data_IF_223343169826
#
_entry.id   IF_223343169826
#
_cell.length_a   1.000
_cell.length_b   1.000
_cell.length_c   1.000
_cell.angle_alpha   90.00
_cell.angle_beta   90.00
_cell.angle_gamma   90.00
#
_symmetry.space_group_name_H-M   'P 1'
#
loop_
_entity.id
_entity.type
_entity.pdbx_description
1 polymer ?
#
# COMPACT_ATOMS: atom_id res chain seq x y z
N UNK A 1 -19.33 6.59 1.86
CA UNK A 1 -20.26 6.17 0.34
C UNK A 1 -21.46 7.46 0.23
N UNK A 2 -21.54 8.21 -0.70
CA UNK A 2 -22.36 9.41 -1.11
C UNK A 2 -22.78 10.31 0.07
N UNK A 3 -21.87 11.00 0.92
CA UNK A 3 -21.22 11.77 2.13
C UNK A 3 -21.20 10.71 3.39
N UNK A 4 -21.66 9.61 3.42
CA UNK A 4 -22.01 9.03 4.88
C UNK A 4 -20.94 8.12 5.48
N UNK A 5 -20.76 7.94 6.31
CA UNK A 5 -19.53 6.82 7.22
C UNK A 5 -20.30 5.54 6.97
N UNK A 6 -19.63 4.62 6.91
CA UNK A 6 -20.02 3.08 6.53
C UNK A 6 -18.87 1.99 7.20
N UNK A 7 -20.10 1.22 7.82
CA UNK A 7 -18.91 0.27 8.33
C UNK A 7 -18.79 -0.85 7.68
N UNK A 8 -17.44 -1.33 7.46
CA UNK A 8 -16.94 -1.83 6.48
C UNK A 8 -17.76 -3.76 7.01
N UNK A 9 -17.40 -4.80 6.20
CA UNK A 9 -17.67 -4.81 4.55
C UNK A 9 -19.04 -3.90 4.11
N UNK A 10 -18.94 -3.46 2.97
CA UNK A 10 -20.21 -2.78 2.38
C UNK A 10 -20.12 -2.63 0.69
N UNK A 11 -21.29 -2.63 0.29
CA UNK A 11 -21.78 -2.74 -0.92
C UNK A 11 -22.07 -1.42 -1.20
N UNK A 12 -21.85 -0.37 -1.57
CA UNK A 12 -21.79 1.07 -1.80
C UNK A 12 -22.50 1.16 -3.21
N UNK A 13 -22.92 0.25 -4.32
CA UNK A 13 -23.71 0.26 -5.25
C UNK A 13 -23.31 -1.76 -6.06
N UNK A 14 -24.66 -1.56 -6.80
CA UNK A 14 -24.47 -2.82 -7.69
C UNK A 14 -23.16 -3.09 -8.04
N UNK A 15 -22.07 -4.21 -7.52
CA UNK A 15 -20.90 -4.29 -8.14
C UNK A 15 -19.85 -3.75 -7.65
N UNK A 16 -19.62 -2.86 -6.79
CA UNK A 16 -18.60 -2.41 -5.69
C UNK A 16 -18.91 -3.14 -4.67
N UNK A 17 -17.81 -3.41 -3.81
CA UNK A 17 -17.69 -3.98 -2.91
C UNK A 17 -16.28 -3.30 -2.29
N UNK A 18 -16.29 -2.82 -0.79
CA UNK A 18 -15.56 -2.34 -0.08
C UNK A 18 -15.35 -3.03 0.96
N UNK A 19 -14.13 -3.30 1.71
CA UNK A 19 -13.90 -4.42 2.12
C UNK A 19 -12.38 -4.11 3.28
N UNK A 20 -11.85 -4.52 4.45
CA UNK A 20 -10.90 -4.74 4.95
C UNK A 20 -10.20 -6.25 4.00
N UNK A 21 -8.98 -5.46 3.51
CA UNK A 21 -8.25 -6.73 3.27
C UNK A 21 -6.62 -7.00 3.70
N UNK A 22 -5.90 -7.70 4.75
CA UNK A 22 -4.75 -6.91 5.40
C UNK A 22 -4.90 -5.94 6.10
N UNK A 23 -3.64 -5.03 5.72
CA UNK A 23 -3.58 -3.94 6.14
C UNK A 23 -4.55 -3.01 5.42
N UNK A 24 -5.07 -3.21 4.50
CA UNK A 24 -5.69 -2.42 3.64
C UNK A 24 -7.25 -2.61 3.79
N UNK A 25 -7.59 -1.04 3.57
CA UNK A 25 -9.16 -1.05 3.04
C UNK A 25 -9.47 -1.19 1.44
N UNK A 26 -10.15 -1.52 0.84
CA UNK A 26 -10.18 -2.48 -0.61
C UNK A 26 -11.30 -2.32 -1.10
N UNK A 27 -11.16 -1.66 -2.37
CA UNK A 27 -12.30 -1.17 -3.28
C UNK A 27 -12.22 -2.24 -4.11
N UNK A 28 -13.49 -3.27 -4.56
CA UNK A 28 -13.07 -4.45 -5.83
C UNK A 28 -14.67 -3.42 -6.78
N UNK A 29 -14.04 -3.42 -7.67
CA UNK A 29 -15.65 -3.43 -8.95
C UNK A 29 -15.41 -4.82 -10.04
N UNK A 30 -16.43 -4.91 -10.27
CA UNK A 30 -17.08 -5.83 -11.04
C UNK A 30 -16.38 -5.53 -12.73
N UNK A 31 -16.20 -4.59 -12.42
CA UNK A 31 -15.30 -3.76 -13.90
C UNK A 31 -13.61 -4.04 -13.84
N UNK A 32 -13.66 -4.68 -12.72
CA UNK A 32 -12.11 -5.36 -12.73
C UNK A 32 -10.86 -4.12 -12.21
N UNK A 33 -11.73 -2.78 -11.70
CA UNK A 33 -10.87 -1.97 -10.78
C UNK A 33 -10.70 -2.17 -9.18
N UNK A 34 -9.59 -2.47 -9.21
CA UNK A 34 -9.25 -2.48 -7.42
C UNK A 34 -8.27 -1.44 -6.92
N UNK A 35 -8.63 -0.87 -5.81
CA UNK A 35 -8.16 0.21 -5.03
C UNK A 35 -7.79 -0.43 -3.75
N UNK A 36 -6.44 -0.45 -3.09
CA UNK A 36 -6.28 -0.73 -1.74
C UNK A 36 -5.27 0.10 -1.34
N UNK A 37 -5.54 1.12 -0.25
CA UNK A 37 -5.15 1.68 0.71
C UNK A 37 -4.76 1.48 1.89
N UNK A 38 -3.69 1.73 3.02
CA UNK A 38 -3.62 1.24 4.26
C UNK A 38 -3.81 2.23 4.88
N UNK A 39 -4.30 3.65 5.25
CA UNK A 39 -5.31 4.38 5.84
C UNK A 39 -4.14 5.53 5.85
N UNK A 40 -2.68 5.31 5.21
CA UNK A 40 -1.25 6.34 5.35
C UNK A 40 -0.68 6.58 4.10
N UNK A 41 0.44 5.69 4.22
CA UNK A 41 0.95 6.61 2.64
C UNK A 41 1.08 5.51 1.34
N UNK A 42 0.63 3.88 1.30
CA UNK A 42 0.67 2.74 0.31
C UNK A 42 -0.95 2.90 -0.37
N UNK A 43 -1.15 3.65 -1.18
CA UNK A 43 -1.55 2.79 -2.24
C UNK A 43 -1.30 2.30 -3.43
N UNK A 44 -2.19 0.93 -3.80
CA UNK A 44 -1.90 0.20 -4.58
C UNK A 44 -3.43 0.62 -5.65
N UNK A 45 -3.47 0.99 -7.16
CA UNK A 45 -4.07 0.64 -8.27
C UNK A 45 -3.74 -0.30 -9.28
N UNK A 46 -5.15 -1.36 -9.44
CA UNK A 46 -4.50 -2.50 -10.03
C UNK A 46 -6.31 -2.62 -11.06
N UNK A 47 -5.82 -2.63 -12.28
CA UNK A 47 -6.46 -2.97 -13.34
C UNK A 47 -6.67 -3.96 -14.22
N UNK A 48 -7.73 -4.49 -14.95
CA UNK A 48 -7.71 -5.75 -16.02
C UNK A 48 -6.75 -5.00 -17.33
N UNK A 49 -5.93 -6.23 -17.56
CA UNK A 49 -5.66 -5.78 -18.66
C UNK A 49 -6.41 -5.17 -20.23
N UNK A 50 -7.59 -5.10 -19.52
CA UNK A 50 -8.60 -4.66 -20.85
C UNK A 50 -8.45 -3.19 -20.84
N UNK A 51 -7.51 -2.50 -19.52
CA UNK A 51 -7.03 -1.30 -19.58
C UNK A 51 -6.19 -0.71 -20.54
N UNK A 52 -5.55 -1.48 -20.95
CA UNK A 52 -3.78 -1.46 -21.91
C UNK A 52 -4.25 -0.24 -22.92
N UNK A 53 -2.96 0.96 -22.62
CA UNK A 53 -3.24 1.66 -23.92
C UNK A 53 -4.62 2.54 -23.28
N UNK A 54 -5.62 2.55 -22.74
CA UNK A 54 -6.72 3.59 -22.25
C UNK A 54 -6.33 4.58 -21.60
N UNK A 55 -5.64 3.68 -20.34
CA UNK A 55 -4.99 4.95 -19.20
C UNK A 55 -4.78 6.19 -19.53
N UNK A 56 -4.63 7.13 -18.33
CA UNK A 56 -4.15 8.53 -18.43
C UNK A 56 -3.84 8.91 -16.70
N UNK A 57 -2.28 9.28 -16.67
CA UNK A 57 -2.28 9.68 -15.23
C UNK A 57 -0.93 9.83 -15.05
N UNK A 58 -0.94 9.97 -13.61
CA UNK A 58 0.33 9.86 -12.98
C UNK A 58 0.73 8.32 -13.36
N UNK A 59 0.26 7.33 -13.07
CA UNK A 59 0.72 5.93 -13.34
C UNK A 59 0.79 5.65 -15.04
N UNK A 60 0.77 6.40 -15.62
CA UNK A 60 0.84 6.05 -17.17
C UNK A 60 -0.16 5.97 -18.10
N UNK A 61 0.23 5.04 -19.33
CA UNK A 61 -0.77 4.71 -19.85
C UNK A 61 -1.25 3.16 -19.87
N UNK A 62 -0.12 2.61 -19.12
CA UNK A 62 -0.84 1.11 -19.33
C UNK A 62 -0.14 0.51 -20.33
N UNK A 63 0.42 0.93 -21.56
CA UNK A 63 0.87 0.54 -22.94
C UNK A 63 1.78 -0.99 -22.94
N UNK A 64 2.63 -0.88 -21.99
CA UNK A 64 3.44 -1.85 -21.64
C UNK A 64 4.97 -1.29 -22.16
N UNK A 65 5.16 -0.12 -22.16
CA UNK A 65 6.44 0.50 -22.57
C UNK A 65 6.56 1.69 -21.23
N UNK A 66 7.26 1.50 -20.21
CA UNK A 66 7.52 2.27 -19.16
C UNK A 66 7.90 3.96 -19.47
N UNK A 67 8.96 3.67 -21.26
CA UNK A 67 9.68 4.09 -21.67
C UNK A 67 9.05 5.70 -22.18
N UNK A 68 7.90 5.84 -22.12
CA UNK A 68 6.70 6.98 -22.58
C UNK A 68 5.67 7.05 -21.44
N UNK A 69 5.56 6.35 -20.15
CA UNK A 69 4.97 6.96 -19.60
C UNK A 69 4.60 8.14 -18.98
N UNK A 70 5.78 8.90 -18.59
CA UNK A 70 6.14 10.28 -17.97
C UNK A 70 4.99 11.47 -19.15
N UNK A 71 3.63 11.50 -19.33
CA UNK A 71 2.93 12.02 -20.02
C UNK A 71 2.31 13.22 -19.15
N UNK A 72 2.67 14.56 -19.59
CA UNK A 72 1.35 15.33 -18.93
C UNK A 72 0.31 15.21 -19.22
N UNK A 73 -1.15 15.83 -18.71
CA UNK A 73 -2.29 16.03 -18.32
C UNK A 73 -2.34 16.39 -20.19
N UNK A 74 -1.78 17.31 -20.84
CA UNK A 74 -2.65 17.68 -22.60
C UNK A 74 -1.63 16.43 -23.45
N UNK A 75 -0.92 15.50 -22.74
CA UNK A 75 -0.53 14.45 -23.41
C UNK A 75 1.22 14.47 -23.98
N UNK A 76 1.68 15.61 -23.49
CA UNK A 76 2.70 15.69 -24.15
C UNK A 76 3.94 15.31 -23.11
N UNK A 77 5.19 14.87 -23.75
CA UNK A 77 6.11 14.19 -22.70
C UNK A 77 6.91 14.89 -21.66
N UNK A 78 7.29 14.91 -21.12
CA UNK A 78 7.94 15.43 -19.79
C UNK A 78 9.37 14.31 -19.21
N UNK A 79 10.75 14.81 -18.92
CA UNK A 79 11.61 14.08 -18.17
C UNK A 79 11.43 15.02 -16.80
N UNK A 80 11.01 16.15 -16.55
CA UNK A 80 11.12 16.57 -14.97
C UNK A 80 9.95 16.17 -14.91
N UNK A 81 10.32 15.74 -12.92
CA UNK A 81 9.77 15.19 -12.55
C UNK A 81 8.36 15.75 -11.82
N UNK A 82 8.57 17.66 -11.68
CA UNK A 82 8.41 18.18 -11.18
C UNK A 82 7.31 19.26 -11.53
N UNK A 83 7.59 19.14 -13.41
CA UNK A 83 6.49 19.57 -14.80
C UNK A 83 5.32 18.54 -14.41
N UNK A 84 5.53 16.79 -14.29
CA UNK A 84 4.82 15.85 -14.51
C UNK A 84 3.89 16.33 -13.28
N UNK A 85 4.31 16.52 -11.98
CA UNK A 85 3.15 16.28 -10.78
C UNK A 85 2.46 17.34 -11.27
N UNK A 86 2.78 18.64 -11.68
CA UNK A 86 2.21 20.00 -11.87
C UNK A 86 1.19 19.85 -12.92
N UNK A 87 1.47 18.79 -14.13
CA UNK A 87 0.59 18.86 -14.91
C UNK A 87 -0.80 17.88 -14.80
N UNK A 88 -0.83 17.39 -13.83
CA UNK A 88 -2.14 16.35 -13.32
C UNK A 88 -2.94 17.10 -12.26
N UNK A 89 -2.94 18.53 -11.53
CA UNK A 89 -2.79 18.97 -10.42
C UNK A 89 -4.52 19.18 -11.24
N UNK A 90 -5.72 19.49 -10.27
CA UNK A 90 -6.81 19.61 -10.69
C UNK A 90 -7.70 20.85 -10.32
N UNK A 91 -8.49 21.22 -10.43
CA UNK A 91 -8.82 22.64 -10.40
C UNK A 91 -9.90 22.87 -8.94
N UNK A 92 -10.46 21.64 -8.68
CA UNK A 92 -10.89 21.44 -7.46
C UNK A 92 -9.84 21.35 -6.13
N UNK A 93 -8.80 21.55 -6.12
CA UNK A 93 -7.75 21.37 -4.99
C UNK A 93 -6.50 22.92 -5.20
N UNK A 94 -7.67 23.79 -5.21
CA UNK A 94 -7.42 25.46 -5.22
C UNK A 94 -7.42 25.90 -3.92
N UNK A 95 -7.03 24.56 -3.10
CA UNK A 95 -6.87 25.50 -1.39
C UNK A 95 -5.44 26.16 -1.70
N UNK A 96 -5.50 27.03 -0.64
CA UNK A 96 -4.71 28.19 -0.78
C UNK A 96 -3.04 27.33 -0.57
N UNK A 97 -3.01 26.21 0.24
CA UNK A 97 -2.24 24.98 0.98
C UNK A 97 -1.76 23.89 -0.35
N UNK A 98 -1.87 23.98 -1.49
CA UNK A 98 -1.07 23.63 -2.44
C UNK A 98 -0.21 24.28 -3.04
N UNK A 99 0.32 24.88 -2.34
CA UNK A 99 1.44 26.12 -2.64
C UNK A 99 2.83 25.13 -3.02
N UNK A 100 3.91 25.73 -4.24
CA UNK A 100 4.33 25.14 -4.72
C UNK A 100 5.62 25.11 -3.63
N UNK A 101 5.74 23.93 -2.31
CA UNK A 101 6.76 24.30 -1.77
C UNK A 101 8.44 24.46 -2.26
N UNK A 102 8.33 25.55 -2.18
CA UNK A 102 10.14 25.98 -2.47
C UNK A 102 10.99 25.53 -1.58
N UNK A 103 11.70 23.64 -1.62
CA UNK A 103 12.05 23.68 -1.03
C UNK A 103 13.42 24.40 -0.89
N UNK A 104 13.81 25.40 -0.01
CA UNK A 104 14.68 25.87 0.16
C UNK A 104 15.66 25.41 1.26
N UNK A 105 17.19 24.41 0.75
CA UNK A 105 18.39 23.86 0.94
C UNK A 105 17.17 22.74 1.20
N UNK A 106 17.12 21.64 0.48
CA UNK A 106 16.78 20.25 0.59
C UNK A 106 17.72 19.37 1.35
N UNK A 107 17.44 19.05 2.44
CA UNK A 107 18.23 18.37 3.76
C UNK A 107 19.47 17.22 3.09
N UNK A 108 20.77 17.92 3.39
CA UNK A 108 21.63 17.14 2.67
C UNK A 108 22.18 15.80 2.85
N UNK A 109 21.72 14.81 2.23
CA UNK A 109 22.18 13.20 2.23
C UNK A 109 23.75 13.05 2.20
N UNK A 110 24.93 13.43 3.47
CA UNK A 110 26.10 13.02 3.62
C UNK A 110 26.70 11.73 3.51
N UNK A 111 27.74 11.84 3.39
CA UNK A 111 28.58 10.44 2.97
C UNK A 111 28.15 9.51 4.08
N UNK A 112 28.19 10.05 5.17
CA UNK A 112 28.20 9.33 6.62
C UNK A 112 26.75 8.85 6.68
N UNK A 113 25.62 9.55 6.60
CA UNK A 113 24.21 9.32 6.86
C UNK A 113 24.09 8.42 5.33
N UNK A 114 24.61 8.64 4.30
CA UNK A 114 23.66 7.91 3.11
C UNK A 114 24.93 6.30 3.56
N UNK A 115 26.20 6.61 4.12
CA UNK A 115 26.87 5.22 4.49
C UNK A 115 25.85 4.40 5.62
N UNK A 116 25.15 5.21 6.47
CA UNK A 116 24.57 4.50 7.50
C UNK A 116 23.26 3.29 7.05
N UNK A 117 22.70 4.51 6.25
CA UNK A 117 21.33 3.91 5.57
C UNK A 117 21.12 3.20 4.67
N UNK A 118 22.71 2.58 3.76
CA UNK A 118 22.70 1.70 3.02
C UNK A 118 23.26 0.29 3.71
N UNK A 119 23.76 0.65 5.21
CA UNK A 119 24.18 -0.48 5.92
C UNK A 119 22.73 -1.58 6.06
N UNK A 120 22.97 -2.89 6.41
CA UNK A 120 21.87 -4.16 6.88
C UNK A 120 21.44 -3.92 7.97
N UNK A 121 21.20 -2.79 8.70
CA UNK A 121 20.37 -2.25 9.89
C UNK A 121 19.41 -1.18 9.28
N UNK A 122 19.47 -0.63 8.00
CA UNK A 122 18.64 -0.10 7.67
C UNK A 122 18.68 -0.31 5.92
N UNK A 123 18.04 0.31 4.59
CA UNK A 123 17.49 0.00 3.63
C UNK A 123 18.52 -1.12 2.93
N UNK A 124 19.67 -1.73 3.38
CA UNK A 124 20.32 -2.86 2.98
C UNK A 124 19.31 -4.01 3.64
N UNK A 125 18.50 -4.05 4.47
CA UNK A 125 17.80 -5.30 4.49
C UNK A 125 17.02 -5.65 3.46
N UNK A 126 16.57 -4.70 2.87
CA UNK A 126 15.73 -4.99 1.38
C UNK A 126 16.40 -6.02 0.46
N UNK A 127 17.70 -5.86 0.60
CA UNK A 127 18.56 -6.30 -0.62
C UNK A 127 19.88 -7.49 -0.25
N UNK A 128 18.62 -7.91 1.31
CA UNK A 128 19.55 -8.79 2.43
C UNK A 128 19.13 -10.42 1.37
N UNK A 129 20.47 -11.15 0.93
CA UNK A 129 19.70 -12.61 -0.05
C UNK A 129 19.83 -13.32 1.42
N UNK A 130 19.90 -12.83 2.66
CA UNK A 130 19.39 -14.23 3.88
C UNK A 130 18.68 -13.80 4.67
N UNK A 131 18.36 -12.29 4.23
CA UNK A 131 16.93 -11.60 4.92
C UNK A 131 15.64 -12.14 4.69
N UNK A 132 14.19 -11.30 5.44
CA UNK A 132 13.35 -11.36 5.36
C UNK A 132 12.78 -11.69 3.67
N UNK A 133 13.49 -11.26 2.74
CA UNK A 133 12.79 -11.36 1.53
C UNK A 133 13.25 -11.95 0.19
N UNK A 134 14.80 -13.20 1.09
CA UNK A 134 15.57 -14.35 0.17
C UNK A 134 14.13 -14.71 -0.92
N UNK A 135 13.50 -15.19 -0.88
CA UNK A 135 12.74 -15.73 -1.83
C UNK A 135 12.21 -14.73 -2.91
N UNK A 136 12.11 -13.52 -3.00
CA UNK A 136 11.26 -12.83 -3.44
C UNK A 136 12.56 -12.13 -4.31
N UNK A 137 13.43 -11.68 -3.77
CA UNK A 137 14.56 -11.36 -4.78
C UNK A 137 15.07 -11.73 -5.83
N UNK A 138 14.81 -12.54 -6.01
CA UNK A 138 15.12 -13.36 -7.35
C UNK A 138 14.39 -12.88 -8.51
N UNK A 139 13.12 -12.89 -8.04
CA UNK A 139 11.80 -12.63 -8.79
C UNK A 139 11.71 -10.75 -9.26
N UNK A 140 12.42 -10.40 -8.36
CA UNK A 140 11.84 -8.32 -8.03
C UNK A 140 13.08 -7.67 -8.71
N UNK A 141 13.03 -6.85 -8.71
CA UNK A 141 14.23 -5.16 -9.08
C UNK A 141 14.34 -4.88 -7.59
N UNK A 142 15.11 -5.44 -6.81
CA UNK A 142 14.76 -5.06 -5.90
C UNK A 142 15.86 -4.14 -5.26
N UNK A 143 16.53 -3.28 -6.50
CA UNK A 143 17.12 -2.22 -6.43
C UNK A 143 16.20 -1.33 -6.12
N UNK A 144 15.01 -1.02 -6.99
CA UNK A 144 13.90 0.09 -6.94
C UNK A 144 13.67 0.66 -5.59
N UNK A 145 13.34 -0.83 -4.76
CA UNK A 145 13.08 -0.38 -3.26
C UNK A 145 13.89 -0.05 -2.35
N UNK A 146 15.23 -0.98 -2.67
CA UNK A 146 16.58 0.09 -1.96
C UNK A 146 16.69 1.39 -2.22
N UNK A 147 16.48 1.88 -3.43
CA UNK A 147 17.11 3.31 -3.89
C UNK A 147 15.76 4.38 -3.42
N UNK A 148 14.63 3.88 -3.58
CA UNK A 148 13.46 4.60 -2.95
C UNK A 148 13.84 4.56 -1.42
N UNK A 149 13.84 3.62 -0.50
CA UNK A 149 14.99 3.64 1.25
C UNK A 149 15.29 4.52 1.19
N UNK A 150 16.40 4.58 0.24
CA UNK A 150 17.65 5.73 0.32
C UNK A 150 17.08 6.99 -0.04
N UNK A 151 16.38 7.04 -1.11
CA UNK A 151 15.83 8.55 -1.02
C UNK A 151 15.19 9.15 0.07
N UNK A 152 14.19 8.16 0.87
CA UNK A 152 13.21 8.74 1.77
C UNK A 152 13.91 9.05 3.17
N UNK A 153 14.82 7.80 3.63
CA UNK A 153 15.79 8.04 4.31
C UNK A 153 16.27 9.38 4.71
N UNK A 154 17.18 9.59 2.93
CA UNK A 154 18.58 10.52 3.06
C UNK A 154 17.64 12.07 3.21
N UNK A 155 16.20 12.44 2.54
CA UNK A 155 15.39 13.49 3.02
C UNK A 155 14.52 13.58 4.21
N UNK A 156 14.77 12.53 4.97
CA UNK A 156 14.13 12.23 6.45
C UNK A 156 15.12 12.05 7.68
N UNK A 157 16.81 12.29 7.11
CA UNK A 157 17.71 12.16 8.23
C UNK A 157 17.40 10.99 8.95
N UNK A 158 17.14 9.95 8.70
CA UNK A 158 17.41 8.49 8.97
C UNK A 158 15.81 7.83 9.77
N UNK A 159 14.95 8.88 9.61
CA UNK A 159 13.62 8.36 10.57
C UNK A 159 13.07 7.19 10.61
N UNK A 160 13.33 5.99 11.35
CA UNK A 160 13.38 4.69 11.28
C UNK A 160 11.65 4.52 10.97
N UNK A 161 10.55 5.20 10.91
CA UNK A 161 9.27 4.91 10.61
C UNK A 161 9.52 5.36 8.88
N UNK A 162 10.23 5.44 8.40
CA UNK A 162 10.14 5.56 6.94
C UNK A 162 10.79 3.76 6.04
N UNK A 163 12.01 3.62 6.91
CA UNK A 163 12.38 2.10 7.25
C UNK A 163 10.97 1.10 6.97
N UNK A 164 10.36 1.41 8.34
CA UNK A 164 8.97 0.55 8.41
C UNK A 164 8.06 0.37 7.54
N UNK A 165 7.66 1.66 6.48
CA UNK A 165 7.41 1.61 5.40
C UNK A 165 7.82 0.78 3.98
N UNK A 166 8.80 1.68 4.23
CA UNK A 166 9.43 0.40 2.78
C UNK A 166 9.77 -0.70 2.72
N UNK A 167 10.05 -1.30 3.84
CA UNK A 167 10.08 -3.06 4.54
C UNK A 167 8.64 -3.20 4.50
N UNK A 168 7.25 -2.40 4.55
CA UNK A 168 5.93 -3.08 4.64
C UNK A 168 5.35 -3.10 3.30
N UNK A 169 6.17 -2.40 2.54
CA UNK A 169 5.63 -2.11 1.06
C UNK A 169 6.79 -3.19 0.06
N UNK A 170 7.34 -3.79 0.46
CA UNK A 170 8.38 -4.48 -0.15
C UNK A 170 7.75 -5.97 0.76
N UNK A 171 7.07 -6.35 1.81
CA UNK A 171 6.63 -7.07 2.48
C UNK A 171 5.59 -7.23 0.93
N UNK A 172 4.74 -6.07 0.95
CA UNK A 172 3.22 -6.24 0.46
C UNK A 172 3.50 -6.89 -0.93
N UNK A 173 4.73 -6.72 -1.85
CA UNK A 173 4.91 -6.81 -3.07
C UNK A 173 5.42 -8.08 -3.43
N UNK A 174 5.84 -8.78 -2.16
CA UNK A 174 6.16 -9.98 -1.82
C UNK A 174 5.12 -10.95 -1.57
N UNK A 175 4.25 -10.68 -0.95
CA UNK A 175 2.93 -11.55 -1.01
C UNK A 175 2.27 -11.18 -2.32
N UNK A 176 1.79 -10.23 -2.96
CA UNK A 176 1.34 -10.38 -4.08
C UNK A 176 2.08 -10.90 -5.44
N UNK A 177 3.22 -11.35 -4.94
CA UNK A 177 3.57 -11.34 -6.15
C UNK A 177 3.93 -13.49 -6.05
N UNK A 178 3.40 -13.57 -4.30
CA UNK A 178 3.01 -15.28 -4.29
C UNK A 178 4.18 -15.77 -3.44
N UNK A 179 5.51 -15.13 -3.04
CA UNK A 179 6.78 -15.08 -2.08
C UNK A 179 6.37 -15.05 -1.01
N UNK A 180 6.44 -16.03 -0.24
CA UNK A 180 6.84 -15.95 1.66
C UNK A 180 7.88 -14.99 2.19
N UNK A 181 7.47 -14.25 2.83
CA UNK A 181 8.31 -13.21 3.75
C UNK A 181 8.86 -14.02 5.20
N UNK A 182 9.84 -13.73 5.59
CA UNK A 182 10.07 -14.14 6.96
C UNK A 182 9.84 -13.09 7.90
N UNK A 183 9.62 -13.32 9.64
CA UNK A 183 9.25 -12.49 10.26
C UNK A 183 10.28 -11.31 10.45
N UNK A 184 9.92 -10.31 9.97
CA UNK A 184 10.77 -9.23 10.33
C UNK A 184 10.33 -7.69 11.42
N UNK A 185 8.89 -8.12 11.53
CA UNK A 185 9.02 -7.23 12.71
C UNK A 185 9.32 -7.72 14.02
N UNK A 186 9.69 -6.63 15.08
CA UNK A 186 10.02 -6.73 16.28
C UNK A 186 9.26 -5.91 17.40
N UNK A 187 8.99 -6.03 18.44
CA UNK A 187 8.33 -4.72 20.18
C UNK A 187 9.31 -3.71 19.43
N UNK A 188 10.35 -3.92 19.50
CA UNK A 188 11.37 -2.42 19.02
C UNK A 188 11.62 -2.06 17.80
N UNK A 189 11.19 -2.95 16.77
CA UNK A 189 11.35 -2.93 15.47
C UNK A 189 9.77 -3.26 14.63
N UNK A 190 9.75 -1.52 13.92
CA UNK A 190 8.07 -1.80 13.59
C UNK A 190 7.01 -2.45 13.99
N UNK A 191 6.78 -2.15 15.16
CA UNK A 191 5.71 -3.27 15.15
C UNK A 191 4.80 -2.88 15.18
N UNK A 192 3.60 -3.81 15.03
CA UNK A 192 2.08 -3.38 14.70
C UNK A 192 1.09 -3.16 15.35
N UNK A 193 0.07 -2.34 15.55
CA UNK A 193 -0.34 -2.52 16.73
C UNK A 193 -2.00 -2.94 16.17
N UNK A 194 -2.48 -4.07 16.84
CA UNK A 194 -3.34 -4.65 16.49
C UNK A 194 -4.46 -4.24 17.24
N UNK A 195 -6.06 -4.39 17.45
CA UNK A 195 -6.60 -3.69 17.70
C UNK A 195 -7.12 -4.85 18.77
N UNK A 196 -8.04 -4.70 19.92
CA UNK A 196 -8.46 -5.67 20.83
C UNK A 196 -9.24 -6.89 20.27
N UNK A 197 -8.64 -7.98 20.48
CA UNK A 197 -8.67 -9.07 20.12
C UNK A 197 -8.90 -9.55 18.86
N UNK A 198 -7.39 -9.25 18.54
CA UNK A 198 -6.66 -9.61 17.45
C UNK A 198 -5.22 -9.93 17.63
N UNK A 199 -4.58 -10.38 16.53
CA UNK A 199 -3.02 -10.52 16.83
C UNK A 199 -2.32 -10.28 15.59
N UNK A 200 -1.22 -9.94 15.90
CA UNK A 200 -0.33 -9.74 14.57
C UNK A 200 0.03 -10.90 13.41
N UNK A 201 -0.65 -11.18 12.33
CA UNK A 201 -0.09 -12.60 11.23
C UNK A 201 0.94 -11.77 10.42
N UNK A 202 1.91 -12.17 9.83
CA UNK A 202 2.33 -12.15 8.61
C UNK A 202 1.77 -12.72 7.75
N UNK A 203 1.27 -13.67 7.58
CA UNK A 203 0.07 -14.62 6.44
C UNK A 203 -1.14 -14.74 7.18
N UNK A 204 -1.97 -14.25 7.38
CA UNK A 204 -3.53 -14.15 7.68
C UNK A 204 -4.06 -14.16 6.19
N UNK A 205 -5.26 -14.69 6.22
CA UNK A 205 -6.23 -14.68 5.20
C UNK A 205 -6.79 -13.24 4.94
N UNK A 206 -6.53 -13.00 3.26
CA UNK A 206 -7.35 -11.65 2.88
C UNK A 206 -8.74 -11.61 3.11
N UNK A 207 -9.42 -12.49 3.19
CA UNK A 207 -10.96 -11.68 3.70
C UNK A 207 -10.93 -13.13 5.05
N UNK A 208 -10.95 -12.28 6.29
CA UNK A 208 -11.61 -12.89 7.37
C UNK A 208 -12.96 -12.93 7.44
N UNK A 209 -13.09 -14.08 8.25
CA UNK A 209 -15.45 -13.58 8.83
C UNK A 209 -15.54 -12.70 9.46
N UNK A 210 -16.59 -11.58 8.43
CA UNK A 210 -16.74 -11.29 9.51
C UNK A 210 -18.55 -10.79 9.58
N UNK A 211 -19.00 -9.61 10.29
CA UNK A 211 -20.66 -9.75 11.20
C UNK A 211 -21.00 -9.96 9.55
N UNK A 212 -20.98 -9.73 8.52
CA UNK A 212 -21.86 -10.20 7.19
C UNK A 212 -21.64 -10.78 6.69
N UNK A 213 -22.26 -12.31 6.97
CA UNK A 213 -21.96 -13.52 6.43
C UNK A 213 -22.68 -13.55 4.91
N UNK A 214 -23.39 -13.23 4.40
CA UNK A 214 -23.61 -12.73 2.92
C UNK A 214 -22.93 -11.59 1.91
N UNK A 215 -21.86 -11.42 2.21
CA UNK A 215 -20.80 -10.75 1.67
C UNK A 215 -20.14 -11.50 0.75
N UNK A 216 -20.69 -11.80 -0.09
CA UNK A 216 -20.30 -13.40 -1.34
C UNK A 216 -19.85 -12.32 -2.60
N UNK A 217 -18.94 -11.76 -3.25
CA UNK A 217 -18.82 -10.84 -4.19
C UNK A 217 -17.13 -10.45 -4.51
N UNK A 218 -16.60 -10.44 -3.26
CA UNK A 218 -15.26 -9.74 -3.56
C UNK A 218 -14.63 -11.26 -4.00
N UNK A 219 -13.49 -10.52 -4.73
CA UNK A 219 -12.15 -11.35 -4.96
C UNK A 219 -11.23 -11.65 -4.12
N UNK A 220 -10.84 -13.08 -3.52
CA UNK A 220 -10.22 -12.85 -2.10
C UNK A 220 -9.19 -13.32 -2.66
N UNK A 221 -7.78 -13.31 -2.97
CA UNK A 221 -6.81 -13.93 -3.35
C UNK A 221 -6.45 -15.38 -2.45
N UNK A 222 -5.97 -16.12 -2.92
CA UNK A 222 -5.69 -17.86 -2.16
C UNK A 222 -3.85 -17.07 -1.27
N UNK A 223 -3.32 -16.05 -1.86
CA UNK A 223 -2.22 -15.64 -1.08
C UNK A 223 -3.02 -15.04 0.33
N UNK A 224 -1.86 -15.43 1.08
CA UNK A 224 -2.18 -14.79 2.27
C UNK A 224 -1.17 -13.39 2.70
N UNK A 225 -2.18 -12.24 3.27
CA UNK A 225 -1.42 -10.91 3.81
C UNK A 225 -1.00 -10.80 5.49
N UNK A 226 0.19 -9.98 5.25
CA UNK A 226 0.46 -9.05 6.41
C UNK A 226 -1.16 -8.51 7.10
N UNK A 227 -1.51 -8.57 8.22
CA UNK A 227 -2.69 -8.46 9.08
C UNK A 227 -2.57 -8.52 10.52
N UNK A 228 -3.96 -7.92 11.17
CA UNK A 228 -3.87 -8.27 12.31
C UNK A 228 -4.75 -9.10 12.13
N UNK A 229 -5.37 -10.34 13.10
CA UNK A 229 -5.81 -11.25 12.48
C UNK A 229 -7.03 -11.50 13.63
N UNK A 230 -8.50 -11.57 13.88
CA UNK A 230 -8.94 -11.73 14.87
C UNK A 230 -8.55 -12.94 15.45
N UNK A 231 -8.68 -13.04 17.03
CA UNK A 231 -8.89 -13.95 17.87
C UNK A 231 -9.65 -14.73 17.63
N UNK A 232 -9.86 -16.34 17.79
CA UNK A 232 -10.92 -17.50 17.48
C UNK A 232 -12.26 -16.92 18.86
N UNK A 233 -13.31 -17.22 17.68
CA UNK A 233 -14.45 -16.72 18.43
C UNK A 233 -14.82 -14.86 18.10
N UNK A 234 -14.06 -14.53 17.63
CA UNK A 234 -14.54 -13.07 17.45
C UNK A 234 -14.46 -12.73 15.66
N UNK A 235 -15.05 -11.89 15.35
CA UNK A 235 -14.97 -11.53 13.81
C UNK A 235 -15.43 -10.08 13.42
N UNK A 236 -14.61 -9.83 12.06
CA UNK A 236 -14.30 -8.43 12.07
C UNK A 236 -15.83 -7.42 11.83
N UNK A 237 -15.47 -6.64 12.71
CA UNK A 237 -16.73 -5.42 11.96
C UNK A 237 -15.79 -4.26 11.74
N UNK A 238 -16.12 -3.68 10.57
CA UNK A 238 -15.27 -2.44 10.51
C UNK A 238 -14.05 -2.56 10.18
N UNK A 239 -13.41 -2.02 11.45
CA UNK A 239 -11.78 -2.56 11.65
C UNK A 239 -11.83 -3.29 13.10
N UNK A 240 -12.51 -3.67 13.75
CA UNK A 240 -12.43 -3.88 15.18
C UNK A 240 -12.77 -5.60 15.13
N UNK A 241 -12.36 -6.60 16.04
CA UNK A 241 -12.75 -7.65 16.17
C UNK A 241 -13.35 -7.82 17.12
N UNK A 242 -14.93 -7.91 17.19
CA UNK A 242 -15.75 -8.18 18.17
C UNK A 242 -16.57 -9.82 18.39
N UNK A 243 -17.11 -10.02 19.30
CA UNK A 243 -17.93 -11.23 19.87
C UNK A 243 -19.00 -11.42 18.35
N UNK A 244 -19.43 -12.77 18.15
CA UNK A 244 -20.42 -12.72 17.46
C UNK A 244 -21.91 -11.92 17.35
N UNK A 245 -22.17 -12.45 19.25
CA UNK A 245 -23.24 -12.07 19.87
C UNK A 245 -23.31 -10.21 19.67
N UNK A 246 -21.86 -9.63 19.15
CA UNK A 246 -21.93 -7.98 18.80
C UNK A 246 -22.04 -7.29 17.41
N UNK A 247 -22.58 -8.67 17.22
CA UNK A 247 -23.10 -8.51 15.44
C UNK A 247 -23.97 -7.69 15.35
N UNK A 248 -24.11 -6.26 14.78
CA UNK A 248 -25.74 -5.31 14.42
C UNK A 248 -26.73 -6.20 13.51
N UNK A 249 -27.84 -5.37 13.69
CA UNK A 249 -28.36 -6.00 12.60
C UNK A 249 -27.84 -5.43 11.18
N UNK A 250 -28.05 -6.47 9.73
CA UNK A 250 -27.72 -6.26 9.03
C UNK A 250 -29.20 -5.74 8.38
N UNK A 251 -28.99 -4.48 7.73
CA UNK A 251 -29.65 -3.82 7.03
C UNK A 251 -29.45 -3.85 5.10
#
# INVERSE_FOLDING_TARGET
VGGQQVTLPAIPSKGVFLGASGRFVELQTEFGLRVRWDGDQQLYVTVSSTYSGKLCGLCGNYDGNSGNDNLKSDGSPTADKEELGNSWEMDEDEDQECQKNQVVNPPSCDSSLQSSMSGPRFCGRLVDMRGPFETCLLHMKATSFFDSCMFDMCNFQGLQHLLCIHMSTMTTACQDAGYAVKPWRELQFCPMACPPNSKYSLCAKPCPDTCHSGFSGMFCSDRCVEACECNPGFVLSGLECVPHSQCGCLH
#
